data_IF_519181374016
#
_entry.id   IF_519181374016
#
_cell.length_a   1.000
_cell.length_b   1.000
_cell.length_c   1.000
_cell.angle_alpha   90.00
_cell.angle_beta   90.00
_cell.angle_gamma   90.00
#
_symmetry.space_group_name_H-M   'P 1'
#
loop_
_entity.id
_entity.type
_entity.pdbx_description
1 polymer ?
#
# COMPACT_ATOMS: atom_id res chain seq x y z
N UNK A 1 4.73 -28.81 5.59
CA UNK A 1 4.92 -27.66 4.70
C UNK A 1 3.89 -26.81 4.78
N UNK A 2 3.54 -25.65 5.00
CA UNK A 2 2.29 -24.91 4.86
C UNK A 2 1.10 -25.18 3.64
N UNK A 3 0.07 -25.98 3.99
CA UNK A 3 -0.84 -25.60 2.76
C UNK A 3 -0.65 -24.47 1.77
N UNK A 4 -0.90 -24.75 0.48
CA UNK A 4 -0.96 -23.27 -0.81
C UNK A 4 -2.10 -22.56 -0.09
N UNK A 5 -3.39 -22.97 0.59
CA UNK A 5 -4.43 -22.51 1.32
C UNK A 5 -3.74 -21.44 2.09
N UNK A 6 -3.28 -21.63 3.69
CA UNK A 6 -2.46 -21.11 4.39
C UNK A 6 -1.42 -19.88 4.07
N UNK A 7 -1.17 -20.37 2.90
CA UNK A 7 0.16 -19.35 2.02
C UNK A 7 -0.46 -18.15 1.83
N UNK A 8 -1.70 -18.68 0.64
CA UNK A 8 -2.38 -17.79 0.26
C UNK A 8 -3.73 -16.68 0.97
N UNK A 9 -3.96 -16.96 2.41
CA UNK A 9 -4.59 -16.40 3.64
C UNK A 9 -4.01 -15.51 3.82
N UNK A 10 -2.28 -16.21 4.74
CA UNK A 10 -1.34 -15.10 5.26
C UNK A 10 -0.90 -13.84 3.95
N UNK A 11 -1.30 -14.54 2.57
CA UNK A 11 -0.48 -13.31 1.87
C UNK A 11 -2.12 -12.27 2.00
N UNK A 12 -3.32 -12.28 1.76
CA UNK A 12 -4.66 -11.88 1.97
C UNK A 12 -4.56 -10.80 3.38
N UNK A 13 -4.24 -11.68 4.41
CA UNK A 13 -3.85 -11.32 5.93
C UNK A 13 -2.67 -9.99 5.81
N UNK A 14 -1.45 -10.15 5.16
CA UNK A 14 -0.57 -8.96 4.81
C UNK A 14 -0.91 -8.07 4.13
N UNK A 15 -2.20 -8.19 3.06
CA UNK A 15 -2.50 -7.24 2.55
C UNK A 15 -3.11 -6.01 2.93
N UNK A 16 -4.15 -6.64 3.62
CA UNK A 16 -4.97 -6.12 4.23
C UNK A 16 -4.28 -4.90 5.56
N UNK A 17 -3.83 -5.66 6.57
CA UNK A 17 -2.92 -5.16 7.54
C UNK A 17 -2.03 -4.00 7.31
N UNK A 18 -1.08 -4.36 5.88
CA UNK A 18 -0.30 -3.03 5.10
C UNK A 18 -1.38 -1.95 4.70
N UNK A 19 -2.74 -1.85 4.22
CA UNK A 19 -3.44 -1.52 3.81
C UNK A 19 -3.97 -0.74 5.03
N UNK A 20 -4.68 -1.75 6.00
CA UNK A 20 -4.96 -0.89 7.27
C UNK A 20 -3.50 -0.04 8.00
N UNK A 21 -1.98 -0.46 8.16
CA UNK A 21 -1.04 0.56 8.22
C UNK A 21 -0.71 1.70 7.11
N UNK A 22 -1.68 1.94 5.83
CA UNK A 22 -1.37 3.08 5.17
C UNK A 22 -2.52 3.63 5.68
N UNK A 23 -3.69 3.35 6.13
CA UNK A 23 -4.82 3.95 6.23
C UNK A 23 -4.66 5.07 7.54
N UNK A 24 -3.87 4.34 8.57
CA UNK A 24 -3.59 4.83 9.80
C UNK A 24 -2.68 6.12 9.67
N UNK A 25 -1.30 5.35 8.50
CA UNK A 25 -0.35 7.20 8.65
C UNK A 25 -1.15 8.08 7.36
N UNK A 26 -1.93 8.03 6.76
CA UNK A 26 -2.79 8.74 5.85
C UNK A 26 -3.86 10.20 6.90
N UNK A 27 -4.53 9.14 8.10
CA UNK A 27 -5.40 9.91 8.77
C UNK A 27 -4.30 10.83 9.92
N UNK A 28 -2.70 10.42 10.25
CA UNK A 28 -2.46 11.02 11.02
C UNK A 28 -1.56 12.58 10.69
N UNK A 29 -1.20 12.30 8.81
CA UNK A 29 -1.10 13.49 8.28
C UNK A 29 -2.21 14.25 7.71
N UNK A 30 -3.19 13.65 7.79
CA UNK A 30 -4.47 14.56 7.39
C UNK A 30 -4.96 15.51 8.92
N UNK A 31 -4.68 14.87 10.06
CA UNK A 31 -4.45 15.35 11.48
C UNK A 31 -3.82 16.46 11.84
N UNK A 32 -2.51 16.40 11.31
CA UNK A 32 -1.06 17.01 11.48
C UNK A 32 -1.42 18.18 10.45
N UNK A 33 -1.93 17.89 9.26
CA UNK A 33 -2.15 19.18 8.02
C UNK A 33 -3.47 20.86 8.63
N UNK A 34 -4.20 20.28 9.67
CA UNK A 34 -5.36 20.88 10.38
C UNK A 34 -4.48 21.50 11.19
N UNK A 35 -3.49 20.81 11.86
CA UNK A 35 -3.08 21.61 12.85
C UNK A 35 -1.91 23.16 12.48
N UNK A 36 -1.61 22.61 10.96
CA UNK A 36 -0.28 23.67 10.48
C UNK A 36 -0.81 24.71 9.60
N UNK A 37 -2.23 24.33 9.14
CA UNK A 37 -2.84 25.41 8.56
C UNK A 37 -3.45 26.70 9.39
N UNK A 38 -3.80 26.38 10.24
CA UNK A 38 -4.20 27.01 11.65
C UNK A 38 -2.95 28.07 11.98
N UNK A 39 -1.85 26.87 12.08
CA UNK A 39 -0.64 27.56 12.40
C UNK A 39 0.06 28.78 11.37
N UNK A 40 -0.33 28.52 10.08
CA UNK A 40 -0.26 29.21 9.33
C UNK A 40 -0.49 30.29 8.83
N UNK A 41 -1.72 30.53 9.05
CA UNK A 41 -2.39 31.73 9.06
C UNK A 41 -2.47 32.75 10.11
N UNK A 42 -1.45 32.05 11.41
CA UNK A 42 -1.69 32.92 12.73
C UNK A 42 -0.12 33.78 12.81
N UNK A 43 1.02 32.81 11.82
CA UNK A 43 2.74 33.41 11.53
C UNK A 43 2.49 34.72 11.05
N UNK A 44 3.29 35.89 11.56
CA UNK A 44 3.38 36.79 11.06
C UNK A 44 5.49 36.98 10.29
N UNK A 45 4.94 36.81 8.88
CA UNK A 45 5.92 36.65 7.84
C UNK A 45 7.41 37.98 8.20
N UNK A 46 6.69 39.18 8.44
CA UNK A 46 7.47 39.84 8.13
C UNK A 46 8.81 40.33 9.14
N UNK A 47 9.03 39.31 9.93
CA UNK A 47 10.30 39.45 11.18
C UNK A 47 11.70 38.35 10.97
N UNK A 48 11.42 37.66 10.38
CA UNK A 48 11.81 36.49 9.97
C UNK A 48 13.44 36.58 9.25
N UNK A 49 14.34 36.29 9.43
CA UNK A 49 15.22 35.42 9.29
C UNK A 49 15.54 34.64 8.14
N UNK A 50 16.66 35.30 6.83
CA UNK A 50 16.72 33.97 5.58
C UNK A 50 16.77 32.87 6.28
N UNK A 51 17.58 32.68 7.05
CA UNK A 51 17.79 30.75 7.39
C UNK A 51 16.49 30.46 8.00
N UNK A 52 15.66 30.98 8.67
CA UNK A 52 14.07 30.30 9.65
C UNK A 52 13.38 30.29 8.16
N UNK A 53 13.46 31.58 7.53
CA UNK A 53 12.26 31.49 5.86
C UNK A 53 12.39 29.99 5.41
N UNK A 54 14.23 29.74 5.47
CA UNK A 54 14.31 28.15 4.70
C UNK A 54 13.94 27.37 5.24
N UNK A 55 14.20 27.03 6.41
CA UNK A 55 13.75 26.02 7.40
C UNK A 55 11.82 25.76 7.18
N UNK A 56 11.13 27.25 7.57
CA UNK A 56 9.99 27.29 7.09
C UNK A 56 9.47 26.79 5.85
N UNK A 57 9.80 26.85 4.97
CA UNK A 57 9.84 26.72 3.80
C UNK A 57 9.87 24.93 3.48
N UNK A 58 10.95 24.71 3.81
CA UNK A 58 11.41 23.35 3.36
C UNK A 58 10.46 22.57 4.42
N UNK A 59 9.99 23.01 5.61
CA UNK A 59 8.80 22.43 6.61
C UNK A 59 7.68 22.44 5.71
N UNK A 60 7.34 23.03 5.50
CA UNK A 60 6.05 23.42 4.32
C UNK A 60 5.99 22.40 3.08
N UNK A 61 7.05 22.53 2.52
CA UNK A 61 7.69 21.12 1.46
C UNK A 61 7.22 19.78 1.54
N UNK A 62 8.31 19.58 2.85
CA UNK A 62 8.04 18.16 3.23
C UNK A 62 6.22 17.84 3.82
N UNK A 63 5.74 18.72 4.45
CA UNK A 63 4.26 17.83 4.73
C UNK A 63 3.47 17.99 3.91
N UNK A 64 3.90 18.44 2.52
CA UNK A 64 3.66 18.46 1.19
C UNK A 64 3.59 16.80 0.60
N UNK A 65 5.54 17.13 0.27
CA UNK A 65 5.79 15.09 0.00
C UNK A 65 5.20 14.07 0.86
N UNK A 66 4.92 14.60 2.41
CA UNK A 66 4.14 13.01 2.95
C UNK A 66 3.11 13.40 2.83
N UNK A 67 1.77 13.97 2.80
CA UNK A 67 0.76 14.04 2.17
C UNK A 67 0.37 12.94 0.78
N UNK A 68 1.48 13.79 -0.35
CA UNK A 68 1.81 13.21 -1.39
C UNK A 68 1.86 11.73 -1.34
N UNK A 69 2.95 11.60 -0.88
CA UNK A 69 3.22 9.91 -0.42
C UNK A 69 2.22 9.13 0.23
N UNK A 70 1.69 9.60 0.70
CA UNK A 70 0.81 8.97 1.78
C UNK A 70 -0.74 8.64 1.05
N UNK A 71 -1.13 9.53 -0.15
CA UNK A 71 -2.27 9.93 -1.00
C UNK A 71 -1.89 8.86 -2.22
N UNK A 72 -0.50 8.46 -2.58
CA UNK A 72 -0.19 7.48 -3.70
C UNK A 72 -0.24 6.14 -2.90
N UNK A 73 0.47 5.81 -1.77
CA UNK A 73 0.40 4.86 -1.19
C UNK A 73 -1.31 4.11 -0.85
N UNK A 74 -1.78 4.76 -0.38
CA UNK A 74 -3.29 4.31 -0.16
C UNK A 74 -3.79 4.03 -1.66
N UNK A 75 -3.54 5.12 -2.78
CA UNK A 75 -4.05 4.88 -3.88
C UNK A 75 -3.65 3.43 -4.80
N UNK A 76 -2.49 2.97 -4.38
CA UNK A 76 -1.59 1.91 -4.80
C UNK A 76 -2.73 0.43 -3.82
N UNK A 77 -2.64 0.65 -2.80
CA UNK A 77 -3.09 -0.15 -2.01
C UNK A 77 -4.26 -0.83 -1.95
N UNK A 78 -5.24 0.49 -2.61
CA UNK A 78 -6.95 0.08 -3.25
C UNK A 78 -7.09 -0.51 -4.06
N UNK A 79 -6.02 0.03 -5.20
CA UNK A 79 -6.01 -0.83 -6.63
C UNK A 79 -5.43 -2.58 -6.18
N UNK A 80 -4.59 -2.45 -5.37
CA UNK A 80 -4.36 -4.02 -5.24
C UNK A 80 -5.57 -4.87 -4.41
N UNK A 81 -6.30 -3.81 -3.42
CA UNK A 81 -7.13 -4.50 -2.63
C UNK A 81 -8.47 -4.90 -3.60
N UNK A 82 -8.94 -3.94 -4.83
CA UNK A 82 -9.97 -4.14 -5.95
C UNK A 82 -9.31 -5.20 -6.62
N UNK A 83 -8.46 -5.62 -7.14
CA UNK A 83 -7.91 -6.38 -7.52
C UNK A 83 -8.52 -7.67 -7.30
N UNK A 84 -7.56 -7.82 -6.00
CA UNK A 84 -7.85 -9.07 -4.89
C UNK A 84 -9.21 -9.82 -4.73
N UNK A 85 -9.93 -8.54 -4.80
CA UNK A 85 -11.65 -8.26 -4.16
C UNK A 85 -11.90 -8.92 -5.23
N UNK A 86 -11.57 -8.73 -5.92
CA UNK A 86 -12.55 -9.09 -7.44
C UNK A 86 -12.03 -10.68 -7.89
N UNK A 87 -10.89 -11.21 -8.08
CA UNK A 87 -10.43 -12.65 -7.92
C UNK A 87 -11.07 -13.44 -6.52
N UNK A 88 -11.37 -12.67 -5.06
CA UNK A 88 -12.06 -13.79 -4.44
C UNK A 88 -13.09 -13.78 -4.75
N UNK A 89 -14.09 -12.71 -5.35
CA UNK A 89 -15.73 -12.79 -5.78
C UNK A 89 -15.34 -14.08 -7.08
N UNK A 90 -14.30 -13.72 -7.45
CA UNK A 90 -14.73 -15.47 -9.07
C UNK A 90 -14.52 -16.56 -8.00
N UNK A 91 -13.60 -16.59 -7.24
CA UNK A 91 -13.68 -18.53 -6.89
C UNK A 91 -14.67 -18.16 -5.83
N UNK A 92 -15.42 -17.17 -5.17
CA UNK A 92 -16.86 -18.03 -4.85
C UNK A 92 -17.72 -18.11 -5.57
N UNK A 93 -17.72 -17.93 -6.67
CA UNK A 93 -18.61 -17.94 -7.46
C UNK A 93 -18.07 -19.61 -8.14
N UNK A 94 -17.21 -19.54 -8.48
CA UNK A 94 -16.61 -20.60 -8.92
C UNK A 94 -17.01 -21.42 -7.61
N UNK A 95 -16.73 -21.95 -6.23
CA UNK A 95 -17.06 -22.51 -4.91
C UNK A 95 -18.49 -22.89 -4.98
N UNK A 96 -19.48 -21.99 -5.10
CA UNK A 96 -21.11 -22.22 -5.25
C UNK A 96 -21.47 -22.63 -6.12
N UNK A 97 -20.77 -22.36 -7.82
CA UNK A 97 -21.12 -23.42 -8.63
C UNK A 97 -21.04 -24.58 -8.60
N UNK A 98 -19.96 -24.90 -7.71
CA UNK A 98 -19.66 -26.67 -8.02
C UNK A 98 -20.17 -27.08 -6.78
N UNK A 99 -20.85 -26.34 -5.87
CA UNK A 99 -21.51 -27.25 -4.53
C UNK A 99 -23.04 -27.12 -4.91
N UNK A 100 -23.17 -26.46 -6.12
CA UNK A 100 -24.90 -26.40 -6.88
C UNK A 100 -24.63 -27.73 -7.52
N UNK A 101 -23.27 -28.22 -8.30
CA UNK A 101 -23.78 -29.09 -9.29
C UNK A 101 -22.96 -30.37 -8.47
N UNK A 102 -22.90 -30.55 -6.86
CA UNK A 102 -22.38 -31.87 -6.31
C UNK A 102 -23.67 -32.46 -6.67
N UNK A 103 -23.34 -33.83 -6.07
CA UNK A 103 -24.77 -35.01 -5.56
C UNK A 103 -24.30 -35.44 -4.47
N UNK A 104 -25.08 -35.46 -4.01
CA UNK A 104 -25.74 -35.92 -2.50
C UNK A 104 -24.81 -37.00 -1.66
N UNK A 105 -24.44 -37.79 -2.75
CA UNK A 105 -23.42 -38.86 -2.52
C UNK A 105 -22.15 -38.13 -1.85
N UNK A 106 -21.87 -36.84 -2.08
CA UNK A 106 -20.30 -36.58 -1.75
C UNK A 106 -20.58 -35.89 -1.04
N UNK A 107 -20.88 -35.89 0.37
CA UNK A 107 -21.30 -35.12 1.82
C UNK A 107 -19.64 -34.64 2.04
N UNK A 108 -18.61 -35.49 2.35
CA UNK A 108 -17.76 -34.57 3.15
C UNK A 108 -17.01 -33.94 2.10
N UNK A 109 -17.06 -33.45 1.09
CA UNK A 109 -16.32 -32.63 -0.04
C UNK A 109 -17.67 -31.43 -0.26
N UNK A 110 -18.76 -32.05 0.39
CA UNK A 110 -19.89 -30.41 0.16
C UNK A 110 -19.71 -29.37 1.75
N UNK A 111 -19.51 -30.28 2.75
CA UNK A 111 -18.86 -29.52 3.51
C UNK A 111 -17.42 -28.85 3.34
N UNK A 112 -16.69 -29.07 3.01
CA UNK A 112 -15.49 -28.73 2.99
C UNK A 112 -15.75 -27.44 1.96
N UNK A 113 -16.16 -27.71 0.85
CA UNK A 113 -16.68 -26.46 -0.24
C UNK A 113 -17.71 -25.18 0.67
N UNK A 114 -18.56 -25.87 1.61
CA UNK A 114 -19.71 -24.98 2.09
C UNK A 114 -18.41 -23.87 3.47
N UNK A 115 -17.05 -24.50 3.65
CA UNK A 115 -16.28 -23.81 4.52
C UNK A 115 -15.61 -22.86 3.45
N UNK A 116 -14.76 -23.47 2.83
CA UNK A 116 -14.44 -22.33 1.81
C UNK A 116 -15.39 -21.07 1.50
N UNK A 117 -16.54 -21.28 0.82
CA UNK A 117 -17.43 -20.76 0.66
C UNK A 117 -17.28 -19.39 1.92
N UNK A 118 -17.80 -20.19 3.33
CA UNK A 118 -17.93 -19.10 3.86
C UNK A 118 -16.98 -18.19 4.56
N UNK A 119 -15.62 -18.98 4.01
CA UNK A 119 -14.05 -17.98 4.59
C UNK A 119 -14.18 -17.09 3.39
N UNK A 120 -14.14 -17.29 1.89
CA UNK A 120 -14.27 -16.52 0.65
C UNK A 120 -15.20 -15.36 1.12
N UNK A 121 -16.62 -15.65 1.82
CA UNK A 121 -16.92 -14.51 1.87
C UNK A 121 -16.30 -13.27 3.13
N UNK A 122 -16.02 -13.85 4.24
CA UNK A 122 -15.71 -13.19 5.63
C UNK A 122 -14.21 -12.35 4.66
N UNK A 123 -13.50 -12.92 3.47
CA UNK A 123 -12.14 -11.89 3.22
C UNK A 123 -12.89 -11.32 2.31
N UNK A 124 -13.90 -11.39 1.77
CA UNK A 124 -14.40 -10.29 0.61
C UNK A 124 -14.80 -9.30 1.33
N UNK A 125 -15.66 -9.49 2.67
CA UNK A 125 -16.01 -8.30 4.04
C UNK A 125 -15.15 -7.93 4.25
N UNK A 126 -14.35 -8.17 4.55
CA UNK A 126 -13.16 -7.31 5.09
C UNK A 126 -11.95 -6.93 4.04
N UNK A 127 -12.06 -6.87 2.80
CA UNK A 127 -11.54 -6.21 1.89
C UNK A 127 -12.14 -5.13 1.23
N UNK A 128 -13.55 -5.66 1.41
CA UNK A 128 -14.68 -4.42 1.28
C UNK A 128 -14.50 -3.38 1.70
N UNK A 129 -14.37 -3.53 3.22
CA UNK A 129 -14.38 -2.73 4.55
C UNK A 129 -13.05 -1.79 4.16
N UNK A 130 -12.32 -2.61 4.13
CA UNK A 130 -10.93 -2.08 4.08
C UNK A 130 -11.10 -1.03 2.51
N UNK A 131 -11.63 -1.00 1.57
CA UNK A 131 -11.58 -0.57 0.38
C UNK A 131 -12.50 0.45 0.30
N UNK A 132 -13.57 0.59 1.33
CA UNK A 132 -14.31 1.76 1.45
C UNK A 132 -13.85 2.87 2.28
N UNK A 133 -13.12 1.84 3.25
CA UNK A 133 -11.96 2.91 4.39
C UNK A 133 -11.21 3.67 3.66
N UNK A 134 -10.56 2.99 2.95
CA UNK A 134 -9.00 4.08 1.80
C UNK A 134 -10.27 4.81 0.85
N UNK A 135 -11.43 4.88 0.32
CA UNK A 135 -12.28 5.20 -0.04
C UNK A 135 -11.82 6.99 0.25
N UNK A 136 -12.93 6.35 1.62
CA UNK A 136 -13.53 8.26 2.18
C UNK A 136 -11.92 8.61 2.70
N UNK A 137 -11.13 7.99 3.17
CA UNK A 137 -9.86 8.79 3.57
C UNK A 137 -8.96 9.42 2.18
N UNK A 138 -9.52 9.00 1.36
CA UNK A 138 -8.75 9.62 0.16
C UNK A 138 -9.47 10.62 -0.55
N UNK A 139 -10.90 10.94 -0.27
CA UNK A 139 -12.04 11.62 -0.65
C UNK A 139 -11.56 12.80 0.61
N UNK A 140 -11.76 12.36 1.48
CA UNK A 140 -11.34 13.35 2.88
C UNK A 140 -9.82 14.21 2.70
N UNK A 141 -8.74 13.62 1.93
CA UNK A 141 -7.66 14.60 1.73
C UNK A 141 -7.87 14.91 0.34
N UNK A 142 -8.56 14.81 -0.54
CA UNK A 142 -9.11 14.94 -1.52
C UNK A 142 -9.85 16.60 -2.06
N UNK A 143 -10.73 16.64 -1.10
CA UNK A 143 -11.79 17.44 -0.80
C UNK A 143 -11.15 18.85 0.26
N UNK A 144 -10.42 18.11 1.21
CA UNK A 144 -9.17 19.64 1.76
C UNK A 144 -8.55 20.47 0.86
N UNK A 145 -7.99 19.50 -0.32
CA UNK A 145 -7.09 20.18 -1.17
C UNK A 145 -7.83 21.12 -2.39
N UNK A 146 -9.02 20.53 -2.18
CA UNK A 146 -9.54 21.40 -3.45
C UNK A 146 -10.14 22.62 -3.10
N UNK A 147 -10.25 23.56 -1.55
CA UNK A 147 -11.12 24.51 -1.72
C UNK A 147 -11.29 25.23 -2.82
N UNK A 148 -11.23 25.18 -3.81
CA UNK A 148 -11.73 25.92 -5.05
C UNK A 148 -12.83 25.00 -5.79
N UNK A 149 -14.32 25.48 -6.46
CA UNK A 149 -15.66 24.07 -6.72
C UNK A 149 -15.01 23.86 -7.80
N UNK A 150 -14.48 22.30 -7.84
CA UNK A 150 -14.50 21.44 -8.42
C UNK A 150 -15.86 21.19 -9.32
N UNK A 151 -15.23 21.38 -10.87
CA UNK A 151 -15.84 20.64 -12.44
C UNK A 151 -14.96 19.38 -11.72
N UNK A 152 -15.44 17.78 -12.10
CA UNK A 152 -15.50 16.63 -12.36
C UNK A 152 -13.93 16.66 -13.38
N UNK A 153 -12.95 15.84 -12.79
CA UNK A 153 -12.60 14.97 -13.72
C UNK A 153 -11.24 14.67 -12.89
N UNK A 154 -10.93 13.39 -12.41
CA UNK A 154 -9.62 12.89 -11.74
C UNK A 154 -8.45 12.92 -12.21
N UNK A 155 -8.06 13.50 -13.14
CA UNK A 155 -7.06 13.33 -14.06
C UNK A 155 -6.17 14.92 -13.21
N UNK A 156 -7.07 15.57 -13.34
CA UNK A 156 -6.97 17.13 -13.05
C UNK A 156 -6.64 17.48 -11.64
N UNK A 157 -6.56 16.25 -11.09
CA UNK A 157 -6.92 16.67 -9.11
C UNK A 157 -5.51 16.75 -8.36
N UNK A 158 -4.36 15.90 -9.29
CA UNK A 158 -3.00 16.09 -9.02
C UNK A 158 -2.74 17.50 -9.20
N UNK A 159 -2.45 17.53 -10.79
CA UNK A 159 -1.78 18.93 -11.18
C UNK A 159 -2.51 20.70 -10.39
N UNK A 160 -4.13 20.48 -10.01
CA UNK A 160 -4.46 21.41 -9.83
C UNK A 160 -4.32 21.29 -7.97
N UNK A 161 -4.38 20.36 -7.36
CA UNK A 161 -3.74 20.24 -6.45
C UNK A 161 -2.29 20.81 -5.85
N UNK A 162 -1.36 20.53 -6.63
CA UNK A 162 0.24 21.23 -6.75
C UNK A 162 0.13 22.70 -7.09
N UNK A 163 -1.01 23.09 -7.92
CA UNK A 163 -1.03 24.48 -8.38
C UNK A 163 -1.93 24.73 -7.40
N UNK A 164 -2.82 24.48 -6.66
CA UNK A 164 -3.35 25.29 -5.14
C UNK A 164 -2.47 25.43 -4.11
N UNK A 165 -1.36 24.18 -3.99
CA UNK A 165 -0.54 24.71 -2.89
C UNK A 165 1.27 25.47 -3.58
N UNK A 166 1.40 25.44 -4.80
CA UNK A 166 2.21 26.66 -5.05
C UNK A 166 1.78 27.94 -5.08
N UNK A 167 0.38 28.43 -5.31
CA UNK A 167 -0.34 29.24 -4.91
C UNK A 167 -0.25 30.12 -3.15
N UNK A 168 0.28 29.07 -2.60
CA UNK A 168 0.39 29.41 -1.28
C UNK A 168 1.61 29.94 -1.03
N UNK A 169 2.81 29.58 -1.65
CA UNK A 169 4.14 30.70 -1.99
C UNK A 169 3.67 32.35 -1.73
N UNK A 170 4.14 32.52 -0.84
CA UNK A 170 3.54 34.17 -1.28
C UNK A 170 4.37 35.23 -1.91
N UNK A 171 6.04 35.02 -1.93
CA UNK A 171 7.33 35.35 -2.29
C UNK A 171 7.73 34.36 -3.27
N UNK A 172 8.35 35.01 -4.71
CA UNK A 172 9.48 34.37 -5.22
C UNK A 172 10.51 34.12 -4.69
N UNK A 173 10.95 34.10 -3.12
CA UNK A 173 12.20 33.63 -2.70
C UNK A 173 11.95 32.78 -2.09
N UNK A 174 10.11 32.41 -1.49
CA UNK A 174 10.34 31.18 -0.71
C UNK A 174 9.83 30.19 -2.28
N UNK A 175 9.33 30.46 -3.40
CA UNK A 175 9.54 29.84 -4.79
C UNK A 175 10.95 29.12 -4.81
N UNK A 176 11.63 29.86 -4.91
CA UNK A 176 13.21 29.52 -4.66
C UNK A 176 13.71 28.70 -4.12
N UNK A 177 13.73 28.89 -2.54
CA UNK A 177 13.47 27.99 -1.57
C UNK A 177 13.31 26.67 -2.09
N UNK A 178 11.74 26.69 -2.02
CA UNK A 178 11.07 25.81 -2.09
C UNK A 178 11.59 24.58 -3.74
N UNK A 179 11.95 25.26 -4.53
CA UNK A 179 12.04 24.65 -5.81
C UNK A 179 14.12 23.62 -5.99
N UNK A 180 14.52 24.34 -5.11
CA UNK A 180 15.97 24.12 -4.91
C UNK A 180 15.85 22.53 -3.85
N UNK A 181 14.79 22.85 -2.72
CA UNK A 181 15.04 21.70 -1.60
C UNK A 181 14.14 20.74 -2.60
N UNK A 182 13.10 20.73 -3.78
CA UNK A 182 12.47 19.71 -4.40
C UNK A 182 13.68 18.68 -5.34
N UNK A 183 14.31 19.97 -5.67
CA UNK A 183 15.07 19.36 -6.66
C UNK A 183 16.31 18.20 -5.98
N UNK A 184 16.67 18.82 -4.94
CA UNK A 184 17.49 17.78 -3.97
C UNK A 184 17.06 16.90 -3.35
N UNK A 185 15.63 16.78 -2.99
CA UNK A 185 14.71 15.59 -2.80
C UNK A 185 14.79 14.62 -3.71
N UNK A 186 14.51 15.04 -5.08
CA UNK A 186 14.14 14.53 -6.13
C UNK A 186 15.23 13.55 -6.35
N UNK A 187 16.38 14.33 -6.33
CA UNK A 187 17.88 13.61 -6.82
C UNK A 187 18.16 12.23 -5.36
N UNK A 188 18.02 13.18 -4.21
CA UNK A 188 18.50 11.70 -3.28
C UNK A 188 17.05 10.76 -3.51
N UNK A 189 15.60 10.71 -3.81
CA UNK A 189 14.67 9.76 -3.58
C UNK A 189 15.18 9.11 -4.99
N UNK A 190 15.72 9.90 -6.32
CA UNK A 190 15.89 8.70 -7.11
C UNK A 190 17.35 8.04 -6.57
N UNK A 191 18.29 8.55 -6.19
CA UNK A 191 19.67 7.68 -5.98
C UNK A 191 19.06 6.58 -4.31
N UNK A 192 18.23 6.65 -4.00
CA UNK A 192 17.87 6.29 -2.81
C UNK A 192 16.94 4.89 -3.14
N UNK A 193 15.97 5.14 -4.70
CA UNK A 193 15.12 4.22 -4.83
C UNK A 193 16.13 3.50 -5.97
N UNK A 194 16.62 3.84 -6.68
CA UNK A 194 18.30 3.05 -7.62
C UNK A 194 18.95 2.14 -6.38
N UNK A 195 19.58 2.23 -5.57
CA UNK A 195 19.74 1.50 -4.37
C UNK A 195 19.14 0.55 -3.75
N UNK A 196 17.25 0.96 -3.45
CA UNK A 196 17.08 -0.46 -2.92
C UNK A 196 16.63 -0.88 -4.04
N UNK A 197 15.99 -0.86 -5.60
CA UNK A 197 16.43 -1.65 -7.02
C UNK A 197 17.53 -2.82 -6.57
N UNK A 198 18.74 -2.08 -6.44
CA UNK A 198 20.00 -3.13 -6.96
C UNK A 198 20.34 -3.86 -5.60
N UNK A 199 19.60 -3.67 -3.94
CA UNK A 199 19.07 -4.59 -3.11
C UNK A 199 18.43 -5.55 -3.35
N UNK A 200 17.34 -5.14 -3.54
CA UNK A 200 15.89 -6.02 -4.28
C UNK A 200 16.58 -7.02 -4.75
N UNK A 201 17.59 -6.96 -6.44
CA UNK A 201 17.97 -7.63 -6.95
C UNK A 201 19.06 -8.60 -6.61
N UNK A 202 19.80 -7.55 -5.69
CA UNK A 202 20.53 -9.12 -4.73
C UNK A 202 20.17 -9.90 -4.20
N UNK A 203 18.94 -9.60 -3.66
CA UNK A 203 18.02 -10.51 -2.71
C UNK A 203 17.88 -11.37 -3.76
N UNK A 204 17.00 -11.03 -4.96
CA UNK A 204 16.78 -11.79 -5.69
C UNK A 204 17.48 -13.20 -5.89
N UNK A 205 18.65 -12.97 -6.68
CA UNK A 205 19.65 -13.79 -6.74
C UNK A 205 19.73 -14.38 -5.64
N UNK A 206 20.50 -13.75 -4.61
CA UNK A 206 20.09 -14.87 -3.52
C UNK A 206 19.17 -16.03 -2.92
N UNK A 207 17.85 -15.44 -3.49
CA UNK A 207 16.43 -16.43 -2.87
C UNK A 207 17.21 -17.75 -4.07
N UNK A 208 17.07 -17.17 -5.18
CA UNK A 208 17.44 -18.40 -6.30
C UNK A 208 18.14 -19.28 -5.82
N UNK A 209 19.36 -18.65 -5.59
CA UNK A 209 20.35 -19.91 -5.32
C UNK A 209 20.09 -20.67 -4.70
N UNK A 210 19.66 -20.32 -3.15
CA UNK A 210 18.91 -20.75 -2.00
C UNK A 210 18.11 -22.16 -2.25
N UNK A 211 17.07 -21.43 -3.54
CA UNK A 211 15.93 -22.25 -3.84
C UNK A 211 16.66 -23.44 -4.79
N UNK A 212 17.81 -23.42 -5.23
CA UNK A 212 18.68 -24.33 -5.85
C UNK A 212 19.34 -25.10 -5.19
N UNK A 213 19.87 -24.74 -4.40
CA UNK A 213 20.39 -25.29 -3.15
C UNK A 213 19.22 -26.49 -2.49
N UNK A 214 18.23 -25.66 -1.63
CA UNK A 214 17.15 -26.43 -1.18
C UNK A 214 16.56 -27.40 -2.06
N UNK A 215 16.75 -28.08 -3.83
CA UNK A 215 16.31 -28.30 -4.51
C UNK A 215 16.80 -29.54 -4.37
N UNK A 216 18.47 -28.86 -4.71
CA UNK A 216 19.60 -30.22 -4.51
C UNK A 216 19.73 -31.31 -2.87
N UNK A 217 19.27 -30.49 -2.32
CA UNK A 217 19.15 -31.53 -1.08
C UNK A 217 18.03 -32.53 -1.00
N UNK A 218 16.67 -31.83 -1.28
CA UNK A 218 15.42 -32.59 -0.96
C UNK A 218 15.51 -33.68 -1.62
N UNK A 219 16.19 -34.65 -3.17
CA UNK A 219 16.60 -35.90 -3.37
C UNK A 219 17.44 -36.60 -2.38
N UNK A 220 18.30 -36.10 -1.75
CA UNK A 220 19.48 -36.36 -0.86
C UNK A 220 18.98 -37.11 0.77
N UNK A 221 17.86 -35.68 1.45
CA UNK A 221 16.72 -35.92 2.31
C UNK A 221 16.02 -37.40 1.91
N UNK A 222 15.40 -37.25 0.80
CA UNK A 222 14.65 -38.76 0.82
C UNK A 222 15.17 -39.65 0.74
N UNK A 223 16.41 -39.98 0.00
CA UNK A 223 17.27 -40.77 -0.10
C UNK A 223 17.70 -41.55 1.12
N UNK A 224 18.35 -40.37 2.01
CA UNK A 224 18.83 -40.85 3.74
C UNK A 224 17.47 -40.93 4.58
N UNK A 225 15.81 -40.44 4.20
CA UNK A 225 14.42 -40.84 5.02
C UNK A 225 14.33 -42.43 4.54
N UNK A 226 14.87 -43.14 3.20
CA UNK A 226 14.28 -44.42 2.98
C UNK A 226 15.34 -45.53 3.44
N UNK A 227 16.75 -44.67 3.25
CA UNK A 227 17.81 -45.88 4.41
C UNK A 227 17.37 -45.92 5.57
N UNK A 228 16.51 -45.03 6.51
CA UNK A 228 16.53 -44.73 7.77
C UNK A 228 15.30 -45.59 8.10
N UNK A 229 14.46 -46.01 6.97
CA UNK A 229 13.36 -46.62 7.50
C UNK A 229 13.80 -48.08 6.87
N UNK A 230 14.56 -48.56 6.10
CA UNK A 230 14.78 -49.76 6.02
C UNK A 230 15.92 -50.30 6.69
N UNK A 231 16.37 -50.00 7.78
CA UNK A 231 17.25 -50.23 9.09
C UNK A 231 16.52 -50.37 10.46
N UNK A 232 14.95 -49.65 10.16
CA UNK A 232 14.20 -49.68 11.93
C UNK A 232 13.49 -50.79 11.21
N UNK A 233 13.47 -51.97 10.24
CA UNK A 233 13.09 -53.31 9.93
C UNK A 233 13.99 -54.24 10.57
#
# INVERSE_FOLDING_TARGET
MASNYERQHTVLKCRVEAAAATERRLKEVLMLQRDRREKRMTENTTSMSKQDLAVRVRSWVNADLDMQVSMGEARYHLGHLTESCRTLCEQLRSEETMLMVASDTQEPSREERATNISRLTEAIELQTQQITDLQQKLMDAGERVSNEPSSSNGAASVDQMLSARLAQLHNIQEARIAMRYLFKEAASCNVDKLVSDSRLSDLALQMTSKEEEADQLRPREAEYSMNLASVEE
#
